data_IF_584841265174
#
_entry.id   IF_584841265174
#
_cell.length_a   1.000
_cell.length_b   1.000
_cell.length_c   1.000
_cell.angle_alpha   90.00
_cell.angle_beta   90.00
_cell.angle_gamma   90.00
#
_symmetry.space_group_name_H-M   'P 1'
#
loop_
_entity.id
_entity.type
_entity.pdbx_description
1 polymer ?
#
# COMPACT_ATOMS: atom_id res chain seq x y z
N UNK A 1 -21.85 23.80 -6.41
CA UNK A 1 -21.34 24.93 -7.71
C UNK A 1 -20.44 23.50 -8.16
N UNK A 2 -20.21 23.37 -9.90
CA UNK A 2 -19.19 22.79 -10.43
C UNK A 2 -18.56 23.69 -10.86
N UNK A 3 -17.05 23.50 -10.70
CA UNK A 3 -16.40 24.68 -11.40
C UNK A 3 -15.22 23.73 -12.29
N UNK A 4 -14.49 24.68 -13.03
CA UNK A 4 -13.50 24.18 -14.01
C UNK A 4 -12.45 24.69 -13.57
N UNK A 5 -11.02 23.05 -12.82
CA UNK A 5 -9.82 23.51 -12.85
C UNK A 5 -9.23 23.22 -14.07
N UNK A 6 -8.01 24.17 -14.67
CA UNK A 6 -7.09 23.86 -15.90
C UNK A 6 -5.57 23.64 -15.41
N UNK A 7 -5.16 22.61 -15.72
CA UNK A 7 -3.61 22.24 -14.99
C UNK A 7 -2.65 21.79 -16.20
N UNK A 8 -1.67 22.46 -16.76
CA UNK A 8 -0.77 22.35 -17.09
C UNK A 8 -0.10 21.13 -16.53
N UNK A 9 0.31 20.15 -17.52
CA UNK A 9 0.69 18.79 -16.91
C UNK A 9 1.38 18.21 -18.53
N UNK A 10 2.47 16.93 -18.42
CA UNK A 10 3.53 16.51 -19.45
C UNK A 10 2.42 15.78 -20.20
N UNK A 11 2.42 15.69 -21.31
CA UNK A 11 1.38 14.76 -22.19
C UNK A 11 1.51 13.39 -21.62
N UNK A 12 2.20 12.44 -21.75
CA UNK A 12 3.27 11.34 -21.22
C UNK A 12 2.79 10.95 -19.95
N UNK A 13 2.61 11.84 -19.13
CA UNK A 13 2.13 11.64 -17.73
C UNK A 13 0.76 11.44 -17.65
N UNK A 14 -0.09 12.29 -18.51
CA UNK A 14 -1.43 12.23 -18.60
C UNK A 14 -1.80 11.31 -19.29
N UNK A 15 -1.01 10.89 -20.37
CA UNK A 15 -1.90 9.58 -21.04
C UNK A 15 -1.37 8.73 -20.33
N UNK A 16 -0.55 8.38 -19.66
CA UNK A 16 -0.41 7.02 -19.03
C UNK A 16 -1.29 6.93 -17.77
N UNK A 17 -1.49 8.12 -16.97
CA UNK A 17 -3.01 7.97 -15.89
C UNK A 17 -3.38 7.77 -16.45
N UNK A 18 -4.48 8.47 -17.76
CA UNK A 18 -5.82 7.99 -18.40
C UNK A 18 -5.80 6.71 -18.55
N UNK A 19 -4.41 5.60 -19.10
CA UNK A 19 -4.29 4.60 -19.09
C UNK A 19 -4.97 3.37 -18.08
N UNK A 20 -4.17 4.01 -17.00
CA UNK A 20 -4.56 3.35 -16.21
C UNK A 20 -6.06 3.18 -15.22
N UNK A 21 -6.37 5.00 -14.93
CA UNK A 21 -7.85 4.74 -15.09
C UNK A 21 -8.77 4.09 -15.29
N UNK A 22 -8.26 4.04 -17.17
CA UNK A 22 -9.19 3.14 -18.03
C UNK A 22 -8.82 1.64 -17.69
N UNK A 23 -7.97 1.26 -17.38
CA UNK A 23 -8.09 0.01 -16.94
C UNK A 23 -8.81 -0.64 -15.50
N UNK A 24 -8.49 0.16 -14.75
CA UNK A 24 -9.98 0.14 -13.80
C UNK A 24 -11.04 1.02 -13.84
N UNK A 25 -11.44 0.85 -14.97
CA UNK A 25 -12.66 1.02 -15.21
C UNK A 25 -13.48 2.62 -14.85
N UNK A 26 -12.55 3.50 -14.71
CA UNK A 26 -13.02 4.81 -14.16
C UNK A 26 -12.14 5.52 -14.84
N UNK A 27 -13.33 6.52 -15.32
CA UNK A 27 -12.60 8.34 -16.09
C UNK A 27 -11.36 8.82 -14.85
N UNK A 28 -11.06 9.49 -15.95
CA UNK A 28 -9.58 10.19 -14.86
C UNK A 28 -10.01 11.72 -14.07
N UNK A 29 -11.09 11.99 -14.42
CA UNK A 29 -11.72 12.75 -13.31
C UNK A 29 -12.02 12.67 -12.63
N UNK A 30 -12.14 11.32 -12.36
CA UNK A 30 -13.28 10.63 -10.88
C UNK A 30 -11.51 10.51 -9.90
N UNK A 31 -10.38 10.02 -10.17
CA UNK A 31 -8.93 9.98 -9.73
C UNK A 31 -8.75 11.52 -9.50
N UNK A 32 -8.55 12.17 -10.36
CA UNK A 32 -8.43 13.55 -9.64
C UNK A 32 -9.54 14.68 -8.85
N UNK A 33 -10.59 14.29 -9.22
CA UNK A 33 -11.50 14.77 -7.64
C UNK A 33 -11.43 13.80 -6.79
N UNK A 34 -11.11 13.04 -6.46
CA UNK A 34 -10.69 12.01 -5.17
C UNK A 34 -9.48 12.67 -4.46
N UNK A 35 -8.36 13.03 -5.39
CA UNK A 35 -7.26 13.58 -4.64
C UNK A 35 -7.40 14.77 -4.42
N UNK A 36 -8.15 15.64 -5.01
CA UNK A 36 -8.54 17.18 -4.32
C UNK A 36 -9.35 16.96 -2.92
N UNK A 37 -10.56 16.15 -3.30
CA UNK A 37 -11.21 15.74 -1.92
C UNK A 37 -10.04 15.31 -0.63
N UNK A 38 -9.49 14.10 -1.16
CA UNK A 38 -8.33 13.61 0.06
C UNK A 38 -7.10 14.79 0.36
N UNK A 39 -6.87 15.53 -0.35
CA UNK A 39 -6.19 16.94 0.64
C UNK A 39 -7.15 17.83 0.99
N UNK A 40 -8.28 17.99 0.67
CA UNK A 40 -9.12 18.88 1.40
C UNK A 40 -8.97 18.02 2.84
N UNK A 41 -9.52 16.90 2.92
CA UNK A 41 -9.85 16.49 4.34
C UNK A 41 -8.67 16.01 5.13
N UNK A 42 -7.26 15.34 4.29
CA UNK A 42 -6.33 15.62 5.20
C UNK A 42 -5.48 16.35 5.61
N UNK A 43 -5.69 17.44 4.83
CA UNK A 43 -4.71 18.92 4.99
C UNK A 43 -3.53 18.62 4.85
N UNK A 44 -2.96 17.16 3.86
CA UNK A 44 -1.78 17.06 3.74
C UNK A 44 -1.47 16.44 2.27
N UNK A 45 -0.24 16.72 1.70
CA UNK A 45 0.37 15.75 0.70
C UNK A 45 1.16 14.82 1.00
N UNK A 46 0.71 13.84 0.84
CA UNK A 46 2.49 12.57 1.13
C UNK A 46 3.17 12.51 0.15
N UNK A 47 4.15 13.25 -0.28
CA UNK A 47 5.33 12.52 -1.01
C UNK A 47 6.36 11.43 -1.07
N UNK A 48 6.49 10.47 -1.01
CA UNK A 48 7.23 9.60 -0.65
C UNK A 48 7.42 8.46 -1.63
N UNK A 49 9.00 7.72 -1.73
CA UNK A 49 9.15 7.17 -2.66
C UNK A 49 8.78 5.52 -2.20
N UNK A 50 8.43 4.22 -3.26
CA UNK A 50 8.06 3.58 -2.42
C UNK A 50 8.70 3.13 -1.29
N UNK A 51 7.75 2.78 -0.23
CA UNK A 51 8.54 2.26 0.93
C UNK A 51 9.80 1.06 0.64
N UNK A 52 10.76 1.09 0.81
CA UNK A 52 11.63 -0.28 0.36
C UNK A 52 11.90 -0.48 2.06
N UNK A 53 11.60 -1.98 2.64
CA UNK A 53 12.59 -2.55 3.61
C UNK A 53 13.53 -1.86 3.46
N UNK A 54 14.26 -1.41 4.97
CA UNK A 54 15.44 -0.76 5.15
C UNK A 54 16.48 -2.66 5.57
N UNK A 55 18.12 -2.39 5.20
CA UNK A 55 18.60 -3.62 5.43
C UNK A 55 18.50 -4.65 6.53
N UNK A 56 17.59 -3.77 7.44
CA UNK A 56 17.32 -4.72 8.87
C UNK A 56 15.90 -5.33 8.31
N UNK A 57 14.99 -4.39 8.09
CA UNK A 57 13.72 -5.55 8.02
C UNK A 57 13.36 -6.66 6.56
N UNK A 58 14.67 -6.01 5.30
CA UNK A 58 14.69 -6.66 4.38
C UNK A 58 15.05 -8.45 4.81
N UNK A 59 16.04 -8.50 5.33
CA UNK A 59 16.95 -9.75 5.85
C UNK A 59 16.02 -10.03 6.69
N UNK A 60 15.31 -9.60 7.81
CA UNK A 60 13.83 -10.73 7.98
C UNK A 60 13.07 -11.20 7.51
N UNK A 61 12.47 -10.40 6.51
CA UNK A 61 11.42 -10.97 5.61
C UNK A 61 12.02 -12.13 4.17
N UNK A 62 13.62 -12.05 3.93
CA UNK A 62 13.67 -12.92 3.12
C UNK A 62 14.13 -14.37 4.03
N UNK A 63 14.39 -14.46 5.09
CA UNK A 63 14.60 -15.62 6.15
C UNK A 63 12.98 -16.00 6.50
N UNK A 64 12.05 -15.34 6.23
CA UNK A 64 10.80 -15.91 6.91
C UNK A 64 10.11 -16.20 5.47
N UNK A 65 10.73 -16.05 4.32
CA UNK A 65 10.33 -16.23 2.87
C UNK A 65 10.48 -17.42 2.81
N UNK A 66 12.08 -17.54 3.29
CA UNK A 66 12.72 -18.82 3.15
C UNK A 66 12.42 -19.81 3.67
N UNK A 67 12.19 -19.32 5.09
CA UNK A 67 11.52 -20.55 6.20
C UNK A 67 10.08 -21.15 5.68
N UNK A 68 9.08 -20.40 4.73
CA UNK A 68 7.80 -20.59 4.92
C UNK A 68 8.49 -21.79 3.40
N UNK A 69 9.04 -21.58 2.34
CA UNK A 69 9.54 -22.47 1.60
C UNK A 69 10.17 -23.58 1.89
N UNK A 70 11.14 -23.54 2.40
CA UNK A 70 11.36 -24.84 3.28
C UNK A 70 10.27 -25.55 4.22
N UNK A 71 9.06 -25.09 4.37
CA UNK A 71 7.99 -25.47 5.77
C UNK A 71 8.76 -25.95 6.77
N UNK A 72 9.79 -24.52 7.63
CA UNK A 72 10.01 -24.89 8.73
C UNK A 72 8.65 -24.29 9.88
N UNK A 73 8.01 -25.51 10.04
CA UNK A 73 7.20 -25.67 11.30
C UNK A 73 7.49 -25.17 12.46
N UNK A 74 8.74 -25.01 13.05
CA UNK A 74 8.89 -24.72 14.16
C UNK A 74 9.39 -23.14 14.68
N UNK A 75 9.83 -22.92 13.16
CA UNK A 75 10.00 -20.87 13.21
C UNK A 75 8.78 -20.26 13.35
N UNK A 76 7.58 -21.09 12.87
CA UNK A 76 6.19 -19.83 12.91
C UNK A 76 5.83 -19.93 14.36
N UNK A 77 4.26 -19.43 14.67
CA UNK A 77 3.46 -19.40 15.68
C UNK A 77 2.44 -20.99 15.43
N UNK A 78 2.45 -21.41 16.40
CA UNK A 78 1.11 -22.20 15.78
C UNK A 78 0.00 -22.02 15.52
N UNK A 79 -1.14 -22.64 14.94
CA UNK A 79 -2.07 -22.50 15.06
C UNK A 79 -3.08 -22.16 16.15
N UNK A 80 -3.76 -20.76 16.10
CA UNK A 80 -4.94 -20.08 17.16
C UNK A 80 -6.06 -20.41 16.95
N UNK A 81 -7.27 -20.69 17.52
CA UNK A 81 -8.53 -21.19 17.58
C UNK A 81 -9.57 -19.47 17.61
N UNK A 82 -8.21 -18.52 18.80
CA UNK A 82 -8.95 -17.34 19.17
C UNK A 82 -7.88 -16.22 19.07
N UNK A 83 -7.99 -14.93 19.26
CA UNK A 83 -6.87 -13.98 19.36
C UNK A 83 -6.89 -13.83 20.63
N UNK A 84 -7.12 -14.44 21.50
CA UNK A 84 -6.41 -14.23 22.91
C UNK A 84 -5.65 -15.40 23.43
N UNK A 85 -5.25 -16.26 22.89
CA UNK A 85 -4.34 -17.24 22.77
C UNK A 85 -3.16 -16.65 21.64
N UNK A 86 -3.28 -16.08 20.67
CA UNK A 86 -2.60 -16.00 19.88
C UNK A 86 -1.56 -14.54 20.50
N UNK A 87 -2.64 -13.79 21.15
CA UNK A 87 -1.85 -12.26 21.93
C UNK A 87 -0.49 -12.63 22.80
N UNK A 88 -1.39 -14.36 23.67
CA UNK A 88 -0.85 -14.60 24.95
C UNK A 88 0.68 -15.55 24.57
N UNK A 89 0.68 -15.93 23.52
CA UNK A 89 1.81 -16.61 22.70
C UNK A 89 2.70 -15.27 22.31
N UNK A 90 2.09 -14.06 21.38
CA UNK A 90 3.19 -13.49 20.99
C UNK A 90 3.88 -12.49 22.07
N UNK A 91 2.63 -12.58 23.35
CA UNK A 91 4.05 -11.84 24.51
C UNK A 91 4.97 -12.80 25.47
N UNK A 92 4.88 -13.85 25.10
CA UNK A 92 5.93 -15.11 25.55
C UNK A 92 7.30 -15.38 25.04
N UNK A 93 7.12 -14.83 23.87
CA UNK A 93 8.73 -14.92 23.33
C UNK A 93 9.39 -13.50 22.94
#
# INVERSE_FOLDING_TARGET
>A
MKTVISIKVDKNVRDRARNVARKLGVPLSLVVNSQLRRFADEQRIVIAAPLVPNSKTKKILDEAIQDIRENKHGKFSPLFENAKDAVKWLHSK
#
